data_IF_522774877926
#
_entry.id   IF_522774877926
#
_cell.length_a   1.000
_cell.length_b   1.000
_cell.length_c   1.000
_cell.angle_alpha   90.00
_cell.angle_beta   90.00
_cell.angle_gamma   90.00
#
_symmetry.space_group_name_H-M   'P 1'
#
loop_
_entity.id
_entity.type
_entity.pdbx_description
1 polymer ?
#
# COMPACT_ATOMS: atom_id res chain seq x y z
N UNK A 1 -7.10 5.90 -9.78
CA UNK A 1 -5.57 5.31 -9.84
C UNK A 1 -6.11 5.63 -11.72
N UNK A 2 -7.76 5.00 -12.23
CA UNK A 2 -7.92 5.50 -13.78
C UNK A 2 -7.11 6.47 -14.18
N UNK A 3 -7.12 7.70 -13.60
CA UNK A 3 -6.14 9.08 -14.51
C UNK A 3 -4.85 9.22 -14.80
N UNK A 4 -4.01 7.99 -14.25
CA UNK A 4 -2.83 7.82 -14.87
C UNK A 4 -2.79 7.08 -15.91
N UNK A 5 -3.51 6.74 -16.63
CA UNK A 5 -3.63 5.65 -17.70
C UNK A 5 -4.74 6.77 -19.20
N UNK A 6 -3.90 6.74 -20.58
CA UNK A 6 -4.79 6.95 -21.68
C UNK A 6 -5.68 6.08 -21.72
N UNK A 7 -6.77 6.11 -21.66
CA UNK A 7 -8.05 4.88 -22.20
C UNK A 7 -7.74 4.26 -23.71
N UNK A 8 -7.45 5.19 -24.67
CA UNK A 8 -6.61 5.00 -26.03
C UNK A 8 -5.96 4.38 -26.01
N UNK A 9 -4.76 3.96 -25.08
CA UNK A 9 -3.55 3.38 -25.23
C UNK A 9 -3.62 2.23 -24.41
N UNK A 10 -4.31 2.36 -23.62
CA UNK A 10 -4.36 0.83 -22.20
C UNK A 10 -5.98 0.64 -21.77
N UNK A 11 -5.59 -0.67 -21.96
CA UNK A 11 -6.68 -1.47 -21.18
C UNK A 11 -6.84 -1.28 -19.70
N UNK A 12 -7.64 -0.68 -19.24
CA UNK A 12 -7.51 -0.20 -17.78
C UNK A 12 -8.21 -0.96 -16.65
N UNK A 13 -7.58 -2.13 -16.10
CA UNK A 13 -8.39 -3.02 -14.79
C UNK A 13 -8.21 -2.20 -13.42
N UNK A 14 -9.13 -2.28 -13.03
CA UNK A 14 -9.10 -1.95 -11.24
C UNK A 14 -9.91 -2.60 -10.61
N UNK A 15 -9.46 -3.59 -9.80
CA UNK A 15 -10.40 -3.87 -8.46
C UNK A 15 -10.14 -3.91 -7.25
N UNK A 16 -10.82 -4.11 -6.82
CA UNK A 16 -10.76 -4.02 -4.84
C UNK A 16 -10.60 -5.00 -4.54
N UNK A 17 -9.58 -5.52 -3.67
CA UNK A 17 -9.23 -6.71 -2.88
C UNK A 17 -10.36 -6.91 -2.28
N UNK A 18 -10.63 -8.39 -1.62
CA UNK A 18 -11.45 -9.07 -0.83
C UNK A 18 -11.57 -8.44 0.23
N UNK A 19 -12.90 -7.77 0.53
CA UNK A 19 -13.30 -6.96 1.64
C UNK A 19 -13.20 -5.56 1.68
N UNK A 20 -13.09 -4.76 0.61
CA UNK A 20 -12.57 -3.39 0.24
C UNK A 20 -13.36 -2.78 -0.76
N UNK A 21 -13.82 -1.60 -0.88
CA UNK A 21 -14.71 -1.17 -2.46
C UNK A 21 -16.10 -1.82 -2.49
N UNK A 22 -16.11 -2.14 -3.70
CA UNK A 22 -17.04 -3.38 -3.97
C UNK A 22 -16.84 -4.66 -3.74
N UNK A 23 -15.97 -5.05 -3.31
CA UNK A 23 -16.15 -6.54 -2.87
C UNK A 23 -16.67 -6.97 -1.87
N UNK A 24 -17.42 -8.09 -1.82
CA UNK A 24 -18.15 -8.27 -0.70
C UNK A 24 -17.62 -9.93 -0.24
N UNK A 25 -17.87 -10.00 0.72
CA UNK A 25 -18.57 -9.12 1.95
C UNK A 25 -17.40 -7.98 2.60
N UNK A 26 -17.89 -6.61 2.77
CA UNK A 26 -17.51 -5.30 3.07
C UNK A 26 -16.25 -5.77 4.44
N UNK A 27 -15.30 -5.14 4.48
CA UNK A 27 -14.66 -5.04 5.86
C UNK A 27 -14.39 -6.68 6.41
N UNK A 28 -14.67 -7.48 5.48
CA UNK A 28 -14.23 -9.18 5.85
C UNK A 28 -12.70 -9.36 5.81
N UNK A 29 -11.78 -9.82 6.64
CA UNK A 29 -10.43 -10.52 6.64
C UNK A 29 -10.69 -12.14 6.47
N UNK A 30 -11.53 -12.68 6.34
CA UNK A 30 -11.92 -13.91 6.15
C UNK A 30 -11.34 -14.68 5.20
N UNK A 31 -10.47 -15.36 5.01
CA UNK A 31 -9.42 -15.76 3.53
C UNK A 31 -9.22 -14.68 3.32
N UNK A 32 -8.80 -13.97 3.78
CA UNK A 32 -8.29 -12.31 3.55
C UNK A 32 -6.21 -12.30 3.87
N UNK A 33 -5.69 -13.34 3.08
CA UNK A 33 -4.49 -13.52 3.31
C UNK A 33 -3.50 -13.09 1.57
N UNK A 34 -2.27 -12.87 1.73
CA UNK A 34 -1.72 -12.53 0.73
C UNK A 34 -1.87 -13.67 -0.22
N UNK A 35 -1.47 -14.81 -0.11
CA UNK A 35 -1.90 -15.93 -1.04
C UNK A 35 -3.16 -16.15 -1.92
N UNK A 36 -4.27 -15.90 -1.06
CA UNK A 36 -5.21 -15.39 -1.99
C UNK A 36 -5.52 -14.21 -2.77
N UNK A 37 -4.72 -13.01 -2.19
CA UNK A 37 -4.81 -12.05 -2.94
C UNK A 37 -4.11 -12.35 -4.28
N UNK A 38 -3.34 -12.84 -4.40
CA UNK A 38 -2.14 -13.52 -5.76
C UNK A 38 -2.93 -14.11 -6.82
N UNK A 39 -3.85 -15.33 -6.05
CA UNK A 39 -4.73 -16.08 -6.43
C UNK A 39 -5.71 -15.21 -7.40
N UNK A 40 -6.42 -14.51 -6.78
CA UNK A 40 -7.17 -13.24 -7.28
C UNK A 40 -6.89 -12.63 -8.10
N UNK A 41 -5.64 -12.52 -8.35
CA UNK A 41 -4.91 -11.80 -9.41
C UNK A 41 -4.82 -12.25 -10.72
N UNK A 42 -4.27 -13.64 -10.63
CA UNK A 42 -3.93 -14.57 -11.48
C UNK A 42 -5.55 -15.20 -11.94
N UNK A 43 -6.68 -15.29 -11.15
CA UNK A 43 -7.94 -15.42 -11.73
C UNK A 43 -8.66 -14.55 -12.17
N UNK A 44 -8.12 -13.04 -11.73
CA UNK A 44 -8.47 -11.90 -13.14
C UNK A 44 -7.50 -11.67 -13.81
N UNK A 45 -6.86 -12.29 -14.25
CA UNK A 45 -5.94 -12.08 -15.64
C UNK A 45 -6.33 -13.13 -16.26
N UNK A 46 -6.70 -14.38 -15.76
CA UNK A 46 -7.08 -15.39 -16.89
C UNK A 46 -8.45 -15.32 -17.33
N UNK A 47 -8.99 -14.58 -16.35
CA UNK A 47 -10.67 -14.39 -16.58
C UNK A 47 -10.91 -13.44 -17.98
N UNK A 48 -10.03 -12.87 -17.70
CA UNK A 48 -10.04 -11.87 -18.93
C UNK A 48 -8.59 -11.51 -20.31
N UNK A 49 -8.90 -13.12 -19.77
CA UNK A 49 -7.59 -13.58 -21.35
C UNK A 49 -6.64 -12.48 -21.44
N UNK A 50 -5.73 -12.14 -20.53
CA UNK A 50 -4.59 -11.17 -20.12
C UNK A 50 -3.42 -12.08 -20.63
N UNK A 51 -2.25 -12.30 -21.05
CA UNK A 51 -1.14 -13.24 -21.93
C UNK A 51 -0.43 -12.44 -20.56
N UNK A 52 0.21 -11.06 -20.43
CA UNK A 52 1.30 -10.18 -19.55
C UNK A 52 0.52 -8.76 -19.39
N UNK A 53 0.41 -8.11 -18.08
CA UNK A 53 0.48 -6.50 -17.94
C UNK A 53 1.35 -6.09 -17.50
N UNK A 54 0.61 -4.56 -17.69
CA UNK A 54 1.63 -4.06 -16.49
C UNK A 54 0.74 -3.56 -14.98
N UNK A 55 1.64 -3.88 -14.16
CA UNK A 55 1.13 -3.46 -13.04
C UNK A 55 1.64 -2.02 -12.11
N UNK A 56 0.19 -1.89 -11.27
CA UNK A 56 0.39 -0.64 -10.93
C UNK A 56 -0.16 -0.66 -9.50
N UNK A 57 0.73 0.04 -8.30
CA UNK A 57 0.56 -0.24 -7.14
C UNK A 57 1.47 0.99 -5.99
N UNK A 58 0.33 0.86 -5.54
CA UNK A 58 0.81 1.78 -3.95
C UNK A 58 0.40 1.54 -2.44
N UNK A 59 1.35 2.25 -1.70
CA UNK A 59 1.31 1.99 -0.57
C UNK A 59 1.36 -0.24 -0.12
N UNK A 60 -0.01 -0.42 0.50
CA UNK A 60 0.10 -1.70 0.65
C UNK A 60 -0.22 -2.49 -0.91
N UNK A 61 -0.64 -1.83 -2.00
CA UNK A 61 -1.00 -1.94 -3.28
C UNK A 61 0.79 -2.19 -3.82
N UNK A 62 1.53 -1.92 -3.62
CA UNK A 62 3.22 -1.63 -3.64
C UNK A 62 4.05 -3.14 -3.25
N UNK A 63 3.32 -3.65 -1.49
CA UNK A 63 3.84 -5.13 -1.51
C UNK A 63 2.88 -6.29 -1.84
N UNK A 64 1.57 -5.74 -2.09
CA UNK A 64 1.16 -6.81 -3.35
C UNK A 64 1.68 -7.07 -4.36
N UNK A 65 2.10 -5.94 -5.28
CA UNK A 65 2.40 -5.72 -6.55
C UNK A 65 4.28 -6.91 -6.70
N UNK A 66 4.96 -6.55 -5.54
CA UNK A 66 6.21 -6.87 -5.24
C UNK A 66 5.91 -8.27 -5.32
N UNK A 67 4.88 -8.92 -4.18
CA UNK A 67 4.73 -10.49 -3.52
C UNK A 67 4.07 -11.13 -4.99
N UNK A 68 3.45 -10.07 -5.85
CA UNK A 68 3.19 -10.61 -6.93
C UNK A 68 4.02 -10.91 -8.28
N UNK A 69 5.12 -10.16 -8.74
CA UNK A 69 6.30 -9.94 -9.10
C UNK A 69 7.14 -11.25 -8.43
N UNK A 70 7.59 -11.74 -7.15
CA UNK A 70 7.96 -13.01 -6.55
C UNK A 70 7.15 -14.00 -7.14
N UNK A 71 6.17 -14.06 -7.59
CA UNK A 71 5.33 -14.89 -7.62
C UNK A 71 5.14 -15.34 -9.68
N UNK A 72 4.88 -14.47 -9.98
CA UNK A 72 4.12 -14.67 -11.54
C UNK A 72 5.07 -13.77 -12.68
N UNK A 73 6.47 -13.26 -12.13
CA UNK A 73 6.97 -12.75 -13.02
C UNK A 73 7.10 -12.57 -14.44
N UNK A 74 7.06 -13.58 -15.01
CA UNK A 74 6.56 -14.10 -16.33
C UNK A 74 5.13 -13.31 -16.98
N UNK A 75 4.51 -13.28 -16.07
CA UNK A 75 2.86 -12.47 -16.38
C UNK A 75 3.10 -11.01 -16.07
N UNK A 76 4.63 -9.97 -16.19
CA UNK A 76 4.71 -8.73 -15.75
C UNK A 76 5.33 -8.22 -17.13
N UNK A 77 4.39 -7.10 -17.67
CA UNK A 77 5.49 -6.52 -18.69
C UNK A 77 6.04 -5.06 -18.18
N UNK A 78 5.73 -4.53 -16.85
CA UNK A 78 6.30 -3.65 -16.42
C UNK A 78 6.03 -3.14 -15.09
N UNK A 79 6.22 -2.54 -14.32
CA UNK A 79 5.38 -1.96 -12.68
C UNK A 79 5.91 -0.41 -12.69
N UNK A 80 4.88 0.03 -12.31
CA UNK A 80 4.99 1.29 -11.69
C UNK A 80 4.30 1.48 -10.24
N UNK A 81 5.37 1.40 -9.84
CA UNK A 81 5.03 1.56 -7.54
C UNK A 81 5.05 2.77 -7.14
N UNK A 82 4.63 3.43 -6.29
CA UNK A 82 4.75 4.17 -5.42
C UNK A 82 4.34 4.21 -3.74
N UNK A 83 5.31 4.92 -3.45
CA UNK A 83 5.22 4.84 -1.70
C UNK A 83 5.38 3.14 -1.24
N UNK A 84 6.53 3.23 -1.39
CA UNK A 84 6.73 1.61 -1.36
C UNK A 84 6.70 1.53 0.11
N UNK A 85 6.20 0.12 -0.07
CA UNK A 85 5.98 -0.76 2.19
C UNK A 85 6.54 -1.90 1.61
N UNK A 86 7.72 -2.25 2.65
CA UNK A 86 7.92 -3.57 2.43
C UNK A 86 7.42 -4.00 3.72
N UNK A 87 6.87 -3.62 4.36
CA UNK A 87 5.72 -4.46 5.37
C UNK A 87 7.06 -5.37 6.53
N UNK A 88 7.85 -4.70 6.58
CA UNK A 88 9.18 -5.47 7.46
C UNK A 88 8.61 -4.45 9.20
N UNK A 89 9.26 -5.36 10.03
CA UNK A 89 9.07 -5.53 11.29
C UNK A 89 9.62 -3.50 11.43
N UNK A 90 10.56 -3.55 11.00
CA UNK A 90 11.09 -1.93 11.11
C UNK A 90 9.78 -0.95 10.37
N UNK A 91 9.78 -1.25 9.70
CA UNK A 91 8.37 -0.27 8.73
C UNK A 91 6.86 -0.11 9.80
N UNK A 92 6.65 -1.63 10.10
CA UNK A 92 5.63 -1.30 11.49
C UNK A 92 5.96 -0.71 12.46
N UNK A 93 7.43 -0.84 12.85
CA UNK A 93 7.57 -0.03 14.31
C UNK A 93 7.75 0.92 14.04
N UNK A 94 8.20 1.88 12.84
CA UNK A 94 7.70 3.41 12.52
C UNK A 94 6.43 3.48 12.27
N UNK A 95 5.39 2.68 12.02
CA UNK A 95 4.23 3.20 11.96
C UNK A 95 3.59 3.43 13.49
N UNK A 96 3.88 2.41 14.71
CA UNK A 96 2.84 1.74 14.88
C UNK A 96 3.79 1.92 16.69
N UNK A 97 4.80 2.74 16.67
CA UNK A 97 5.17 2.46 18.19
C UNK A 97 5.99 3.84 18.37
N UNK A 98 6.43 3.76 19.94
CA UNK A 98 6.67 5.30 20.16
C UNK A 98 7.70 6.17 19.49
N UNK A 99 8.92 5.02 19.02
CA UNK A 99 9.97 5.06 19.04
C UNK A 99 10.12 5.82 17.10
N UNK A 100 8.88 5.80 16.13
CA UNK A 100 8.98 5.67 15.20
C UNK A 100 8.49 7.18 14.88
N UNK A 101 7.34 7.36 13.53
CA UNK A 101 6.57 8.51 13.37
C UNK A 101 6.01 9.43 14.14
N UNK A 102 5.52 8.69 15.77
CA UNK A 102 4.94 9.25 16.65
C UNK A 102 5.99 10.09 17.93
N UNK A 103 7.68 10.24 17.24
CA UNK A 103 8.83 11.60 17.49
C UNK A 103 7.89 12.46 16.46
N UNK A 104 7.74 12.51 15.46
CA UNK A 104 7.70 13.35 14.84
C UNK A 104 6.12 14.09 14.90
N UNK A 105 5.00 13.50 15.00
CA UNK A 105 3.90 13.72 15.30
C UNK A 105 3.37 13.02 16.87
N UNK A 106 3.78 13.88 17.79
CA UNK A 106 3.50 13.30 19.41
C UNK A 106 2.44 13.60 19.48
N UNK A 107 1.50 14.97 18.74
CA UNK A 107 -0.28 15.42 19.35
C UNK A 107 -1.10 14.10 18.88
N UNK A 108 -0.60 14.11 17.66
CA UNK A 108 -1.69 12.54 16.94
C UNK A 108 -1.47 11.26 17.63
N UNK A 109 0.03 11.11 17.78
CA UNK A 109 0.78 9.49 18.14
C UNK A 109 -0.22 9.36 19.84
N UNK A 110 -0.20 10.23 20.87
CA UNK A 110 -1.39 10.79 21.86
C UNK A 110 -2.33 10.38 21.77
N UNK A 111 -3.44 10.84 20.73
CA UNK A 111 -4.54 10.96 20.50
C UNK A 111 -4.73 8.98 20.02
N UNK A 112 -3.74 8.41 19.36
CA UNK A 112 -4.28 7.36 18.72
C UNK A 112 -3.93 6.58 20.00
N UNK A 113 -3.28 6.79 21.09
CA UNK A 113 -2.84 5.53 22.15
C UNK A 113 -4.22 5.84 23.33
N UNK A 114 -4.85 7.42 23.52
CA UNK A 114 -5.76 7.49 24.00
C UNK A 114 -6.73 7.01 23.69
N UNK A 115 -6.96 6.79 22.39
CA UNK A 115 -8.27 6.67 21.48
C UNK A 115 -8.45 4.95 21.68
N UNK A 116 -7.49 4.60 22.22
CA UNK A 116 -7.04 2.49 21.83
C UNK A 116 -7.72 2.12 22.44
N UNK A 117 -8.04 0.36 22.08
CA UNK A 117 -9.16 -0.62 22.51
C UNK A 117 -8.75 -0.68 24.11
N UNK A 118 -9.33 -0.90 24.89
CA UNK A 118 -8.54 -1.60 26.10
C UNK A 118 -8.14 -2.86 26.08
N UNK A 119 -7.08 -3.13 26.87
CA UNK A 119 -6.36 -4.68 26.53
C UNK A 119 -5.40 -4.52 26.63
N UNK A 120 -4.52 -6.01 26.94
CA UNK A 120 -3.14 -6.03 27.11
C UNK A 120 -2.33 -6.20 25.11
N UNK A 121 -0.92 -5.77 25.15
CA UNK A 121 -0.04 -6.12 24.11
C UNK A 121 0.02 -4.77 23.33
N UNK A 122 0.39 -5.33 22.29
CA UNK A 122 0.92 -3.60 21.15
C UNK A 122 0.00 -3.31 20.63
N UNK A 123 -0.01 -2.01 20.43
CA UNK A 123 -0.67 -0.63 19.89
C UNK A 123 -2.26 -1.53 18.85
N UNK A 124 -1.29 -2.26 18.03
CA UNK A 124 -1.34 -3.22 16.98
C UNK A 124 -2.41 -3.98 16.96
N UNK A 125 -2.19 -4.79 17.94
CA UNK A 125 -3.18 -6.12 18.31
C UNK A 125 -4.17 -5.31 19.16
N UNK A 126 -4.46 -4.40 19.78
CA UNK A 126 -5.29 -3.67 20.64
C UNK A 126 -6.21 -2.89 19.67
N UNK A 127 -5.81 -2.19 18.77
CA UNK A 127 -6.62 -1.89 17.66
C UNK A 127 -7.33 -3.06 16.66
N UNK A 128 -6.47 -4.37 16.24
CA UNK A 128 -7.43 -5.12 15.83
C UNK A 128 -8.40 -6.05 16.15
N UNK A 129 -7.92 -6.08 18.12
CA UNK A 129 -9.52 -6.90 18.60
C UNK A 129 -10.40 -6.24 19.12
N UNK A 130 -10.47 -4.62 19.26
CA UNK A 130 -11.20 -3.56 19.06
C UNK A 130 -12.17 -3.13 17.95
N UNK A 131 -11.22 -3.79 16.72
CA UNK A 131 -11.99 -3.15 15.56
C UNK A 131 -13.09 -4.51 14.93
N UNK A 132 -12.66 -5.65 15.54
CA UNK A 132 -14.27 -6.52 15.89
C UNK A 132 -15.27 -6.50 16.64
N UNK A 133 -15.77 -5.79 17.49
CA UNK A 133 -15.90 -4.91 18.43
C UNK A 133 -16.98 -4.33 17.78
N UNK A 134 -18.25 -3.98 19.26
CA UNK A 134 -18.96 -2.77 18.74
C UNK A 134 -19.16 -1.37 18.62
N UNK A 135 -17.49 -1.10 19.11
CA UNK A 135 -16.92 0.58 19.01
C UNK A 135 -16.09 0.46 18.12
N UNK A 136 -16.32 -0.71 16.89
CA UNK A 136 -15.33 -0.80 15.40
C UNK A 136 -15.11 0.70 14.80
N UNK A 137 -16.03 1.54 14.30
CA UNK A 137 -16.22 2.53 13.67
C UNK A 137 -15.44 3.80 14.75
N UNK A 138 -15.45 3.79 15.62
CA UNK A 138 -14.83 4.83 16.88
C UNK A 138 -12.91 4.58 16.35
N UNK A 139 -12.84 3.39 16.67
CA UNK A 139 -11.47 2.48 16.97
C UNK A 139 -10.70 2.87 15.13
N UNK A 140 -12.01 2.58 14.21
CA UNK A 140 -10.93 3.05 12.66
C UNK A 140 -11.06 4.11 12.08
N UNK A 141 -11.54 5.13 12.75
CA UNK A 141 -11.96 6.71 12.77
C UNK A 141 -10.62 7.14 13.67
N UNK A 142 -10.02 6.60 14.41
CA UNK A 142 -9.13 7.31 15.36
C UNK A 142 -7.57 6.28 14.58
N UNK A 143 -7.73 5.00 14.17
CA UNK A 143 -6.56 4.73 13.35
C UNK A 143 -6.33 4.90 11.84
N UNK A 144 -7.77 5.54 10.99
CA UNK A 144 -7.21 6.38 9.87
C UNK A 144 -7.10 8.01 10.05
N UNK A 145 -7.00 8.38 11.15
CA UNK A 145 -7.09 10.28 11.51
C UNK A 145 -5.11 9.72 11.62
N UNK A 146 -4.67 8.80 12.12
CA UNK A 146 -3.34 8.67 12.32
C UNK A 146 -2.58 8.39 11.36
N UNK A 147 -3.18 7.26 10.34
CA UNK A 147 -2.44 7.19 8.52
C UNK A 147 -2.98 8.86 7.88
N UNK A 148 -3.85 9.15 8.12
CA UNK A 148 -4.14 10.75 7.56
C UNK A 148 -3.40 11.79 8.21
N UNK A 149 -2.21 11.69 8.96
CA UNK A 149 -1.39 12.71 9.47
C UNK A 149 -0.53 12.51 9.00
N UNK A 150 -0.09 10.87 9.09
CA UNK A 150 1.69 10.94 8.44
C UNK A 150 1.12 11.01 6.92
N UNK A 151 0.40 10.87 6.44
CA UNK A 151 0.24 11.23 4.27
C UNK A 151 0.02 12.65 4.69
N UNK A 152 0.14 13.55 5.45
CA UNK A 152 -0.08 14.87 5.77
C UNK A 152 -1.64 15.19 4.68
N UNK A 153 -2.45 14.25 4.86
CA UNK A 153 -3.60 15.08 4.58
C UNK A 153 -4.72 15.49 5.42
N UNK A 154 -5.42 16.67 4.62
CA UNK A 154 -5.98 17.06 5.78
C UNK A 154 -7.03 15.95 6.70
N UNK A 155 -6.75 16.37 7.81
CA UNK A 155 -7.02 15.62 9.07
C UNK A 155 -9.10 15.83 9.27
N UNK A 156 -9.81 16.31 8.53
CA UNK A 156 -11.42 16.90 8.63
C UNK A 156 -11.60 15.68 6.97
N UNK A 157 -12.18 14.73 7.81
CA UNK A 157 -13.23 13.57 6.94
C UNK A 157 -13.66 13.95 5.58
N UNK A 158 -12.90 14.70 4.89
CA UNK A 158 -12.96 14.87 3.16
C UNK A 158 -13.15 13.13 3.03
N UNK A 159 -13.09 12.65 3.27
CA UNK A 159 -12.67 11.17 2.35
C UNK A 159 -13.51 10.03 2.25
N UNK A 160 -12.76 8.91 3.46
CA UNK A 160 -13.24 8.11 3.96
C UNK A 160 -15.14 8.27 4.50
N UNK A 161 -15.80 7.13 3.93
CA UNK A 161 -17.33 7.31 4.94
C UNK A 161 -16.75 5.97 5.90
N UNK A 162 -17.61 5.90 7.10
CA UNK A 162 -17.65 4.81 7.99
C UNK A 162 -17.01 3.69 7.89
N UNK A 163 -18.10 3.26 6.93
CA UNK A 163 -17.72 2.01 6.37
C UNK A 163 -16.20 1.77 5.55
N UNK A 164 -15.92 2.54 5.12
CA UNK A 164 -14.25 2.73 4.02
C UNK A 164 -13.02 2.61 5.22
N UNK A 165 -13.37 3.57 6.34
CA UNK A 165 -12.84 3.84 7.02
C UNK A 165 -12.15 2.39 8.16
N UNK A 166 -13.58 1.81 8.23
CA UNK A 166 -13.61 0.48 9.08
C UNK A 166 -12.91 -0.39 8.12
N UNK A 167 -13.37 -0.36 6.69
CA UNK A 167 -12.57 -1.75 6.02
C UNK A 167 -10.97 -1.48 5.74
N UNK A 168 -10.70 -0.26 5.66
CA UNK A 168 -8.87 0.25 6.00
C UNK A 168 -8.30 -0.29 7.04
N UNK A 169 -8.94 -0.16 8.40
CA UNK A 169 -8.50 -0.62 9.48
C UNK A 169 -8.55 -1.80 10.14
N UNK A 170 -9.76 -2.44 9.43
CA UNK A 170 -10.07 -3.98 9.95
C UNK A 170 -8.41 -4.49 9.13
N UNK A 171 -8.41 -4.26 7.73
CA UNK A 171 -7.39 -4.51 6.88
C UNK A 171 -6.11 -4.45 6.78
N UNK A 172 -5.74 -3.40 7.23
CA UNK A 172 -3.95 -3.12 7.65
C UNK A 172 -3.91 -3.71 8.91
N UNK A 173 -4.62 -3.73 10.33
CA UNK A 173 -4.22 -4.19 11.59
C UNK A 173 -4.21 -5.74 11.26
N UNK A 174 -4.76 -6.53 10.31
CA UNK A 174 -5.62 -7.95 10.04
C UNK A 174 -3.74 -8.51 9.30
N UNK A 175 -3.55 -7.56 8.19
CA UNK A 175 -2.48 -7.85 7.83
C UNK A 175 -1.00 -7.59 8.65
N UNK A 176 -0.77 -6.17 9.08
CA UNK A 176 0.18 -5.91 9.51
C UNK A 176 0.50 -6.83 11.19
N UNK A 177 -0.37 -7.44 11.63
CA UNK A 177 -0.10 -8.50 13.02
C UNK A 177 0.38 -9.45 12.57
N UNK A 178 0.23 -9.91 11.12
CA UNK A 178 1.06 -10.84 10.29
C UNK A 178 1.91 -10.78 9.69
N UNK A 179 2.70 -9.77 9.74
CA UNK A 179 3.65 -9.21 9.04
C UNK A 179 3.07 -9.32 7.45
N UNK A 180 1.97 -9.13 7.03
CA UNK A 180 1.31 -8.78 5.94
C UNK A 180 1.45 -10.28 5.32
N UNK A 181 1.47 -11.84 6.23
CA UNK A 181 1.48 -12.91 5.49
C UNK A 181 2.45 -13.18 4.65
N UNK A 182 3.55 -12.07 4.92
CA UNK A 182 4.99 -12.61 3.71
C UNK A 182 6.12 -13.42 4.46
N UNK A 183 5.79 -14.45 3.06
CA UNK A 183 6.95 -15.76 3.67
C UNK A 183 8.23 -15.51 3.76
N UNK A 184 8.95 -14.89 2.70
CA UNK A 184 10.16 -14.17 1.96
C UNK A 184 9.93 -12.89 1.93
N UNK A 185 11.17 -12.22 2.74
CA UNK A 185 11.19 -10.53 2.54
C UNK A 185 11.53 -10.26 1.44
N UNK A 186 10.30 -9.20 0.95
CA UNK A 186 9.94 -9.03 -0.45
C UNK A 186 11.34 -8.46 -1.44
N UNK A 187 12.32 -7.55 -0.82
CA UNK A 187 13.91 -7.53 -1.12
C UNK A 187 14.04 -8.54 -1.50
N UNK A 188 14.37 -9.48 -1.17
CA UNK A 188 15.13 -11.63 -1.97
C UNK A 188 14.31 -12.05 -2.32
N UNK A 189 12.97 -11.87 -2.44
CA UNK A 189 12.16 -12.50 -3.25
C UNK A 189 12.34 -12.00 -4.63
N UNK A 190 11.85 -10.19 -5.06
CA UNK A 190 12.55 -10.00 -5.88
C UNK A 190 13.71 -9.21 -6.48
N UNK A 191 14.96 -9.88 -5.75
CA UNK A 191 16.19 -9.55 -6.06
C UNK A 191 16.43 -10.17 -7.50
N UNK A 192 17.18 -9.04 -8.41
CA UNK A 192 17.75 -9.66 -9.53
C UNK A 192 16.53 -9.84 -10.80
N UNK A 193 15.65 -9.48 -10.24
CA UNK A 193 14.31 -9.35 -11.09
C UNK A 193 14.62 -8.73 -12.69
N UNK A 194 14.65 -9.15 -13.48
CA UNK A 194 14.90 -8.32 -14.77
C UNK A 194 13.81 -7.07 -15.34
N UNK A 195 12.28 -7.49 -14.11
CA UNK A 195 11.04 -6.94 -15.15
C UNK A 195 11.33 -5.15 -14.74
N UNK A 196 11.49 -4.39 -15.89
CA UNK A 196 11.23 -2.82 -15.54
C UNK A 196 10.40 -2.20 -14.66
N UNK A 197 10.86 -1.59 -13.78
CA UNK A 197 10.26 -1.10 -12.30
C UNK A 197 10.43 0.42 -12.56
N UNK A 198 9.58 1.08 -12.39
CA UNK A 198 9.31 2.76 -12.09
C UNK A 198 8.91 2.65 -10.39
N UNK A 199 9.40 3.20 -9.97
CA UNK A 199 9.18 3.39 -8.39
C UNK A 199 9.25 5.58 -8.32
N UNK A 200 8.04 5.41 -8.00
CA UNK A 200 7.78 7.04 -8.03
C UNK A 200 7.86 7.18 -6.23
N UNK A 201 8.34 8.07 -5.42
CA UNK A 201 8.09 8.05 -4.14
C UNK A 201 8.69 9.93 -3.52
N UNK A 202 7.95 9.81 -2.44
CA UNK A 202 8.16 11.44 -2.16
C UNK A 202 9.09 11.46 -0.72
N UNK A 203 10.16 12.18 -1.31
CA UNK A 203 10.53 12.92 0.46
C UNK A 203 10.48 12.98 1.34
N UNK A 204 9.01 13.58 1.48
CA UNK A 204 8.24 13.71 2.67
C UNK A 204 7.06 12.70 2.81
N UNK A 205 7.34 10.99 2.62
CA UNK A 205 6.69 10.15 2.55
C UNK A 205 7.04 9.73 4.16
N UNK A 206 5.53 10.30 4.96
CA UNK A 206 5.86 9.70 6.74
C UNK A 206 4.97 8.52 7.07
N UNK A 207 4.31 7.83 5.99
CA UNK A 207 3.57 6.66 6.13
C UNK A 207 5.09 5.38 5.74
N UNK A 208 5.24 5.99 4.76
CA UNK A 208 6.22 4.73 4.09
C UNK A 208 7.96 5.36 3.79
N UNK A 209 8.93 5.56 5.06
CA UNK A 209 10.01 6.18 4.95
C UNK A 209 10.73 5.89 3.21
N UNK A 210 11.48 7.09 2.86
CA UNK A 210 12.24 7.02 1.54
C UNK A 210 13.28 5.57 1.21
N UNK A 211 13.71 5.33 2.22
CA UNK A 211 14.68 4.22 2.60
C UNK A 211 13.87 3.05 2.01
N UNK A 212 12.64 2.82 2.41
CA UNK A 212 12.15 2.15 1.27
C UNK A 212 12.59 1.54 0.17
N UNK A 213 12.31 2.68 -0.43
CA UNK A 213 11.97 3.11 -2.27
C UNK A 213 13.57 2.48 -2.43
N UNK A 214 14.64 3.39 -1.89
CA UNK A 214 15.86 2.91 -2.16
C UNK A 214 16.50 1.20 -2.15
N UNK A 215 15.92 0.79 -1.11
CA UNK A 215 16.24 -0.49 -0.55
C UNK A 215 15.90 -1.76 -1.56
N UNK A 216 14.53 -0.90 -2.55
CA UNK A 216 14.02 -1.70 -3.21
C UNK A 216 15.15 -1.40 -4.69
N UNK A 217 15.47 -0.53 -5.18
CA UNK A 217 16.12 0.07 -6.44
C UNK A 217 17.16 -0.59 -6.30
N UNK A 218 18.09 -0.67 -4.92
CA UNK A 218 19.37 -1.18 -5.07
C UNK A 218 19.42 -3.24 -5.56
N UNK A 219 17.93 -3.21 -4.90
CA UNK A 219 17.72 -4.72 -5.51
C UNK A 219 17.32 -5.55 -6.96
N UNK A 220 16.58 -4.45 -7.69
CA UNK A 220 16.42 -4.20 -8.69
C UNK A 220 17.15 -3.62 -9.90
N UNK A 221 17.78 -4.42 -10.76
CA UNK A 221 19.06 -4.13 -11.39
C UNK A 221 17.88 -2.77 -13.02
N UNK A 222 16.86 -3.13 -13.18
CA UNK A 222 16.01 -2.57 -14.03
C UNK A 222 14.96 -1.58 -13.49
N UNK A 223 15.10 -1.03 -12.50
CA UNK A 223 14.64 0.12 -11.93
C UNK A 223 14.67 1.07 -11.64
N UNK A 224 13.80 2.42 -12.29
CA UNK A 224 13.89 3.68 -12.55
C UNK A 224 13.86 4.23 -10.82
N UNK A 225 14.56 5.25 -9.98
CA UNK A 225 13.64 6.05 -8.61
C UNK A 225 13.86 6.77 -8.85
N UNK A 226 12.52 7.53 -9.10
CA UNK A 226 12.13 9.00 -9.16
C UNK A 226 11.62 9.49 -8.33
N UNK A 227 12.72 10.54 -7.53
CA UNK A 227 12.26 11.22 -6.09
C UNK A 227 11.40 11.95 -6.45
N UNK A 228 10.73 12.65 -5.35
CA UNK A 228 9.83 14.03 -5.43
C UNK A 228 10.00 14.65 -4.52
N UNK A 229 10.54 15.18 -4.09
CA UNK A 229 11.72 16.45 -3.20
C UNK A 229 10.39 16.59 -1.97
N UNK A 230 9.09 17.69 -2.75
CA UNK A 230 8.17 17.99 -1.92
C UNK A 230 7.28 17.38 -1.92
N UNK A 231 7.41 15.99 -2.19
CA UNK A 231 6.06 15.33 -1.95
C UNK A 231 6.22 13.70 -1.49
N UNK A 232 4.86 14.06 -0.75
CA UNK A 232 4.57 12.80 0.40
C UNK A 232 3.56 11.74 0.10
N UNK A 233 3.00 11.22 0.78
CA UNK A 233 2.41 9.61 0.49
C UNK A 233 1.42 9.56 -0.18
N UNK A 234 0.52 11.01 -0.83
CA UNK A 234 -0.48 10.37 -1.49
C UNK A 234 -0.42 10.55 -3.15
N UNK A 235 -0.64 9.69 -3.49
CA UNK A 235 -0.88 9.54 -5.44
C UNK A 235 -1.73 10.95 -5.94
N UNK A 236 -2.35 12.00 -4.98
CA UNK A 236 -3.09 12.68 -5.44
C UNK A 236 -2.42 14.08 -5.00
N UNK A 237 -1.11 13.98 -4.18
CA UNK A 237 -0.20 15.56 -4.17
C UNK A 237 0.39 15.52 -5.64
N UNK A 238 0.40 16.95 -6.39
CA UNK A 238 0.58 17.15 -7.66
C UNK A 238 1.78 16.76 -8.31
N UNK A 239 3.34 16.95 -6.77
CA UNK A 239 4.47 16.42 -7.70
C UNK A 239 4.30 14.72 -7.85
N UNK A 240 3.59 14.07 -6.84
CA UNK A 240 3.48 12.71 -6.89
C UNK A 240 2.77 11.92 -8.46
N UNK A 241 1.52 13.24 -8.48
CA UNK A 241 0.88 12.53 -9.83
C UNK A 241 1.85 12.91 -11.04
N UNK A 242 2.24 14.11 -11.23
CA UNK A 242 3.45 14.13 -12.54
C UNK A 242 4.09 13.28 -12.71
N UNK A 243 4.97 12.85 -11.92
CA UNK A 243 6.33 11.51 -11.79
C UNK A 243 5.39 10.27 -11.85
N UNK A 244 4.18 10.09 -11.76
CA UNK A 244 3.38 8.87 -12.10
C UNK A 244 3.43 8.87 -13.74
N UNK A 245 2.20 10.02 -13.97
CA UNK A 245 1.71 10.37 -15.77
C UNK A 245 3.71 9.88 -16.07
N UNK A 246 4.32 10.32 -16.04
CA UNK A 246 5.85 10.29 -16.78
C UNK A 246 6.65 8.82 -16.46
N UNK A 247 6.38 8.41 -15.76
CA UNK A 247 6.32 6.46 -15.55
C UNK A 247 5.74 5.85 -16.48
N UNK A 248 4.48 6.07 -16.25
CA UNK A 248 3.78 5.31 -16.99
C UNK A 248 4.31 5.71 -18.46
N UNK A 249 4.51 6.74 -18.94
CA UNK A 249 4.58 7.11 -20.36
C UNK A 249 5.81 6.93 -20.68
N UNK A 250 7.15 6.88 -19.98
CA UNK A 250 7.98 6.44 -20.12
C UNK A 250 8.20 5.01 -20.64
N UNK A 251 7.49 3.68 -19.33
CA UNK A 251 7.34 2.62 -19.66
C UNK A 251 6.59 2.32 -21.34
N UNK A 252 5.57 3.27 -21.69
CA UNK A 252 4.66 3.25 -22.53
C UNK A 252 5.83 3.28 -24.07
N UNK A 253 6.48 3.93 -23.97
CA UNK A 253 7.34 4.15 -25.00
C UNK A 253 9.04 3.28 -25.40
N UNK A 254 9.10 2.62 -24.30
CA UNK A 254 10.32 1.52 -24.37
C UNK A 254 9.22 -0.13 -24.17
N UNK A 255 7.84 0.04 -24.44
CA UNK A 255 7.14 -1.42 -24.86
C UNK A 255 6.76 -1.27 -26.16
N UNK A 256 6.64 -0.31 -26.72
CA UNK A 256 5.79 -0.23 -27.68
C UNK A 256 7.16 0.13 -29.05
#
# INVERSE_FOLDING_TARGET
MRRFFDPQKFRIILFDQRGSGQSRPLASIEHNILSHLLADLEKIRQTLDIQRWMVFGGSWGATLALAYLAAFPQYITAMVLRGIFLCRERDLDWLYTSKGAARLFPEAWHALEQQAPPGTGSLLERYYQGLQGAEAHRYARAWCNWESTLALMPTQSQGLGSDDELCMARQETHYFRADGFIERPLLDACAGSQVPVEIVHGRRDFVCPPEQALALHQVLPNSVLNWVEGGGHSSMDPGIAEALLMSVERLLRELV
#
